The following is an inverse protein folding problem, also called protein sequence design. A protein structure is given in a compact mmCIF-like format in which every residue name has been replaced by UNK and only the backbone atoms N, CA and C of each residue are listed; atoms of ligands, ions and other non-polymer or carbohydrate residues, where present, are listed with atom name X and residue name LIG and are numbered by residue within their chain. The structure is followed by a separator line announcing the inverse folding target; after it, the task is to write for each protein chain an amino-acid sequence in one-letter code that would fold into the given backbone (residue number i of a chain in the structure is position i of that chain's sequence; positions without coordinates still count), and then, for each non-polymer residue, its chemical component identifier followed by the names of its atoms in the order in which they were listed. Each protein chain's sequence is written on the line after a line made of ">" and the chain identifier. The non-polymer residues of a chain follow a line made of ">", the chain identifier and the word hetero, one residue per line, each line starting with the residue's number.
data_IF_308364775647
#
_entry.id   IF_308364775647
#
_cell.length_a   1.000
_cell.length_b   1.000
_cell.length_c   1.000
_cell.angle_alpha   90.00
_cell.angle_beta   90.00
_cell.angle_gamma   90.00
#
_symmetry.space_group_name_H-M   'P 1'
#
loop_
_entity.id
_entity.type
_entity.pdbx_description
1 polymer ?
#
# COMPACT_ATOMS: atom_id res chain seq x y z
N UNK A 1 16.22 63.25 12.19
CA UNK A 1 15.87 62.88 11.61
C UNK A 1 16.40 61.31 10.96
N UNK A 2 15.75 60.42 11.41
CA UNK A 2 15.98 59.08 11.89
C UNK A 2 15.64 58.19 10.84
N UNK A 3 16.75 57.51 9.99
CA UNK A 3 16.62 56.75 8.73
C UNK A 3 16.19 55.59 8.83
N UNK A 4 15.20 55.17 8.38
CA UNK A 4 14.96 53.42 8.59
C UNK A 4 15.54 52.93 7.58
N UNK A 5 16.81 52.22 8.18
CA UNK A 5 16.78 50.87 7.18
C UNK A 5 16.08 49.90 7.01
N UNK A 6 15.44 49.74 6.09
CA UNK A 6 14.46 48.00 5.35
C UNK A 6 15.53 47.56 5.49
N UNK A 7 15.60 46.45 5.99
CA UNK A 7 16.49 45.27 5.80
C UNK A 7 15.93 43.86 5.32
N UNK A 8 15.79 44.75 3.30
CA UNK A 8 15.75 43.13 3.27
C UNK A 8 16.49 41.42 3.53
N UNK A 9 15.91 40.79 3.73
CA UNK A 9 16.55 39.41 4.04
C UNK A 9 16.12 38.97 2.57
N UNK A 10 17.38 38.99 1.73
CA UNK A 10 17.03 38.62 0.41
C UNK A 10 17.20 36.55 1.12
N UNK A 11 16.02 35.86 0.97
CA UNK A 11 16.27 34.51 1.08
C UNK A 11 17.15 34.36 -0.41
N UNK A 12 18.16 34.05 -0.50
CA UNK A 12 18.97 33.27 -1.20
C UNK A 12 19.02 31.98 -1.14
N UNK A 13 18.46 31.20 -2.56
CA UNK A 13 18.45 29.87 -2.62
C UNK A 13 16.99 29.21 -2.99
N UNK A 14 15.97 30.23 -3.19
CA UNK A 14 14.96 28.69 -4.03
C UNK A 14 15.18 29.29 -5.60
N UNK A 15 15.70 27.75 -5.79
CA UNK A 15 15.82 27.42 -7.32
C UNK A 15 14.53 27.57 -7.75
N UNK A 16 14.36 28.83 -8.78
CA UNK A 16 12.71 28.66 -9.41
C UNK A 16 12.30 27.59 -9.99
N UNK A 17 11.33 27.25 -9.99
CA UNK A 17 10.90 25.45 -10.85
C UNK A 17 10.87 25.79 -12.37
N UNK A 18 11.62 24.77 -12.55
CA UNK A 18 12.30 24.90 -13.82
C UNK A 18 10.73 24.68 -15.10
N UNK A 19 10.06 24.84 -14.58
CA UNK A 19 8.69 25.53 -15.58
C UNK A 19 7.55 26.14 -14.52
N UNK A 20 7.00 27.62 -14.87
CA UNK A 20 5.54 27.95 -13.69
C UNK A 20 4.37 26.75 -14.06
N UNK A 21 3.95 27.05 -13.05
CA UNK A 21 2.38 26.69 -13.32
C UNK A 21 1.47 26.97 -14.48
N UNK A 22 1.88 27.52 -14.59
CA UNK A 22 1.01 28.41 -15.97
C UNK A 22 1.26 27.84 -17.31
N UNK A 23 3.04 27.40 -17.11
CA UNK A 23 3.59 26.91 -18.26
C UNK A 23 2.99 25.17 -18.33
N UNK A 24 3.16 24.95 -17.26
CA UNK A 24 2.56 23.12 -16.95
C UNK A 24 1.35 22.76 -17.15
N UNK A 25 0.34 24.27 -16.90
CA UNK A 25 -1.47 24.06 -17.35
C UNK A 25 -1.54 24.00 -19.10
N UNK A 26 -0.64 25.07 -19.76
CA UNK A 26 -0.12 24.70 -20.58
C UNK A 26 0.02 23.89 -21.86
N UNK A 27 0.97 23.16 -21.13
CA UNK A 27 1.55 21.94 -21.58
C UNK A 27 0.58 20.62 -21.43
N UNK A 28 -0.56 20.71 -20.60
CA UNK A 28 -1.16 19.65 -20.69
C UNK A 28 -2.19 19.71 -21.07
N UNK A 29 -2.99 21.31 -21.35
CA UNK A 29 -3.76 21.72 -22.27
C UNK A 29 -3.70 21.15 -23.71
N UNK A 30 -2.09 21.36 -24.26
CA UNK A 30 -1.59 21.00 -26.08
C UNK A 30 -1.41 19.41 -25.85
N UNK A 31 -1.49 18.59 -24.92
CA UNK A 31 -1.35 17.10 -25.05
C UNK A 31 -2.85 16.70 -24.66
N UNK A 32 -3.28 17.40 -24.47
CA UNK A 32 -5.46 16.92 -24.07
C UNK A 32 -5.24 16.23 -22.74
N UNK A 33 -4.09 16.21 -22.04
CA UNK A 33 -3.79 15.38 -20.68
C UNK A 33 -5.50 15.60 -19.86
N UNK A 34 -5.39 14.31 -19.22
CA UNK A 34 -7.25 14.65 -18.43
C UNK A 34 -6.36 14.56 -16.52
N UNK A 35 -5.55 15.47 -16.53
CA UNK A 35 -4.87 15.88 -15.21
C UNK A 35 -4.78 17.12 -14.69
N UNK A 36 -4.91 17.71 -13.70
CA UNK A 36 -4.36 19.32 -13.20
C UNK A 36 -3.44 19.30 -11.94
N UNK A 37 -2.64 20.41 -12.20
CA UNK A 37 -1.31 20.62 -11.19
C UNK A 37 -2.07 21.95 -10.40
N UNK A 38 -1.73 21.84 -9.14
CA UNK A 38 -1.53 22.68 -8.28
C UNK A 38 -0.36 23.35 -7.49
N UNK A 39 0.01 24.24 -6.96
CA UNK A 39 0.91 24.73 -5.88
C UNK A 39 0.74 23.44 -4.77
N UNK A 40 1.63 22.48 -4.80
CA UNK A 40 2.09 21.17 -3.62
C UNK A 40 2.99 21.96 -3.05
N UNK A 41 3.23 21.08 -1.83
CA UNK A 41 3.95 20.75 -0.44
C UNK A 41 5.64 20.63 -1.28
N UNK A 42 5.08 19.43 -2.36
CA UNK A 42 6.77 19.08 -3.23
C UNK A 42 7.13 20.36 -4.21
N UNK A 43 6.03 21.02 -4.84
CA UNK A 43 6.69 22.11 -6.10
C UNK A 43 7.20 23.21 -5.69
N UNK A 44 7.57 23.03 -4.18
CA UNK A 44 7.90 24.38 -3.13
C UNK A 44 9.16 23.82 -2.91
N UNK A 45 9.69 22.59 -2.88
CA UNK A 45 11.33 22.03 -2.82
C UNK A 45 11.77 22.40 -3.50
N UNK A 46 13.10 22.55 -3.64
CA UNK A 46 14.16 22.45 -4.21
C UNK A 46 14.24 21.45 -5.20
N UNK A 47 15.57 21.24 -6.00
CA UNK A 47 15.52 19.93 -7.15
C UNK A 47 16.18 19.24 -6.52
N UNK A 48 17.32 19.73 -5.72
CA UNK A 48 17.84 18.52 -4.22
C UNK A 48 17.17 17.97 -3.56
N UNK A 49 16.20 18.61 -2.74
CA UNK A 49 14.92 18.48 -1.75
C UNK A 49 14.04 17.34 -2.39
N UNK A 50 13.81 17.62 -3.68
CA UNK A 50 12.70 16.75 -4.47
C UNK A 50 13.25 14.96 -4.41
N UNK A 51 14.46 15.09 -5.30
CA UNK A 51 15.27 13.76 -5.29
C UNK A 51 15.59 13.09 -4.36
N UNK A 52 15.39 13.93 -2.94
CA UNK A 52 15.99 13.26 -1.62
C UNK A 52 14.56 12.17 -1.31
N UNK A 53 13.45 12.51 -2.17
CA UNK A 53 12.41 11.52 -1.81
C UNK A 53 12.27 10.82 -2.92
N UNK A 54 12.65 10.24 -3.68
CA UNK A 54 13.14 9.38 -4.56
C UNK A 54 14.01 8.32 -4.56
N UNK A 55 13.84 7.36 -3.83
CA UNK A 55 14.62 5.88 -3.57
C UNK A 55 14.36 4.79 -3.37
N UNK A 56 13.71 4.68 -5.16
CA UNK A 56 13.76 3.56 -5.64
C UNK A 56 15.44 3.29 -6.47
N UNK A 57 16.01 2.18 -5.83
CA UNK A 57 17.07 1.78 -6.83
C UNK A 57 16.59 0.83 -7.90
N UNK A 58 16.36 1.13 -8.94
CA UNK A 58 16.55 0.24 -10.26
C UNK A 58 17.73 -1.00 -10.24
N UNK A 59 16.84 -2.10 -10.54
CA UNK A 59 18.13 -2.97 -10.81
C UNK A 59 18.56 -2.92 -12.29
N UNK A 60 19.65 -3.60 -12.96
CA UNK A 60 20.24 -3.71 -14.13
C UNK A 60 19.64 -3.91 -14.82
N UNK A 61 18.29 -5.19 -15.04
CA UNK A 61 17.74 -5.16 -15.69
C UNK A 61 16.59 -4.27 -16.01
N UNK A 62 15.90 -3.57 -15.06
CA UNK A 62 15.36 -2.36 -14.87
C UNK A 62 15.71 -1.14 -15.50
N UNK A 63 16.74 -0.94 -15.01
CA UNK A 63 17.94 0.18 -16.25
C UNK A 63 17.78 -0.36 -17.83
N UNK A 64 18.24 -1.38 -18.01
CA UNK A 64 18.03 -1.53 -19.62
C UNK A 64 17.09 -1.60 -20.15
N UNK A 65 15.83 -2.33 -19.49
CA UNK A 65 14.26 -1.87 -20.24
C UNK A 65 13.64 -0.51 -19.76
N UNK A 66 14.08 0.02 -18.94
CA UNK A 66 14.34 2.16 -18.72
C UNK A 66 14.75 3.04 -20.23
N UNK A 67 15.52 2.21 -20.33
CA UNK A 67 16.36 2.68 -21.34
C UNK A 67 15.83 2.06 -23.14
N UNK A 68 15.18 1.24 -23.12
CA UNK A 68 14.90 0.30 -24.01
C UNK A 68 13.12 1.64 -24.16
N UNK A 69 12.64 1.58 -22.99
CA UNK A 69 11.33 2.26 -22.81
C UNK A 69 11.66 4.03 -23.07
N UNK A 70 13.00 4.54 -23.49
CA UNK A 70 13.46 5.87 -23.30
C UNK A 70 12.77 6.56 -22.40
N UNK A 71 12.68 5.90 -21.22
CA UNK A 71 12.32 6.61 -19.79
C UNK A 71 13.44 8.14 -19.37
N UNK A 72 14.58 7.76 -19.99
CA UNK A 72 15.49 9.01 -19.88
C UNK A 72 15.31 9.83 -20.85
N UNK A 73 14.26 9.97 -21.62
CA UNK A 73 14.21 11.01 -23.31
C UNK A 73 12.83 10.55 -23.71
N UNK A 74 11.93 11.07 -23.06
CA UNK A 74 10.57 11.03 -22.87
C UNK A 74 9.74 11.88 -23.94
N UNK A 75 10.52 13.02 -24.46
CA UNK A 75 10.24 13.75 -25.47
C UNK A 75 10.69 13.16 -26.87
N UNK A 76 11.52 12.39 -27.26
CA UNK A 76 11.78 11.50 -28.22
C UNK A 76 10.76 10.87 -29.03
N UNK A 77 9.71 10.09 -28.46
CA UNK A 77 8.79 9.55 -28.90
C UNK A 77 7.77 10.65 -30.30
N UNK A 78 7.84 10.37 -31.26
CA UNK A 78 6.64 10.37 -31.98
C UNK A 78 4.99 9.98 -31.43
N UNK A 79 4.40 10.63 -31.92
CA UNK A 79 3.09 9.94 -30.89
C UNK A 79 2.51 8.67 -32.45
N UNK A 80 2.85 7.38 -31.60
CA UNK A 80 2.46 6.46 -32.30
C UNK A 80 1.20 6.15 -32.66
N UNK A 81 0.62 6.42 -33.76
CA UNK A 81 -0.30 5.98 -34.31
C UNK A 81 -1.27 4.87 -33.45
N UNK A 82 -2.68 5.20 -33.00
CA UNK A 82 -3.37 4.94 -32.06
C UNK A 82 -3.43 3.28 -32.35
N UNK A 83 -2.19 2.50 -31.42
CA UNK A 83 -2.72 1.19 -31.20
C UNK A 83 -3.84 1.31 -29.93
N UNK A 84 -4.70 0.11 -30.67
CA UNK A 84 -5.87 0.33 -29.87
C UNK A 84 -5.30 -0.19 -28.07
N UNK A 85 -6.26 0.37 -27.05
CA UNK A 85 -5.78 0.25 -25.81
C UNK A 85 -5.34 -1.16 -25.79
N UNK A 86 -4.02 -1.32 -25.53
CA UNK A 86 -3.91 -3.36 -25.14
C UNK A 86 -4.11 -3.36 -23.50
N UNK A 87 -4.64 -2.62 -22.82
CA UNK A 87 -5.07 -2.24 -21.38
C UNK A 87 -6.02 -2.04 -21.22
N UNK A 88 -6.81 -2.30 -21.61
CA UNK A 88 -8.63 -1.65 -22.04
C UNK A 88 -9.27 -3.78 -22.13
N UNK A 89 -8.62 -4.64 -22.67
CA UNK A 89 -9.07 -5.55 -22.63
C UNK A 89 -9.61 -5.90 -21.15
N UNK A 90 -10.95 -6.13 -21.26
CA UNK A 90 -12.09 -6.12 -19.92
C UNK A 90 -11.62 -8.21 -19.56
N UNK A 91 -10.82 -8.22 -18.92
CA UNK A 91 -10.16 -9.58 -18.90
C UNK A 91 -11.13 -10.28 -17.99
N UNK A 92 -11.93 -11.71 -18.80
CA UNK A 92 -13.60 -11.75 -18.52
C UNK A 92 -13.24 -12.65 -17.10
N UNK A 93 -14.11 -12.07 -16.46
CA UNK A 93 -14.30 -12.65 -15.16
C UNK A 93 -14.22 -11.41 -13.93
N UNK A 94 -13.23 -10.72 -14.17
CA UNK A 94 -12.75 -9.39 -13.19
C UNK A 94 -13.92 -8.64 -13.16
N UNK A 95 -14.27 -7.88 -12.43
CA UNK A 95 -14.69 -6.48 -12.35
C UNK A 95 -13.47 -5.16 -13.30
N UNK A 96 -14.59 -4.27 -14.07
CA UNK A 96 -13.70 -3.58 -14.76
C UNK A 96 -13.18 -2.41 -13.40
N UNK A 97 -13.56 -2.75 -12.34
CA UNK A 97 -12.72 -1.52 -11.33
C UNK A 97 -12.66 -2.29 -10.01
N UNK A 98 -11.55 -2.16 -9.23
CA UNK A 98 -11.15 -2.23 -7.97
C UNK A 98 -10.62 -1.42 -7.60
N UNK A 99 -11.01 -1.09 -6.05
CA UNK A 99 -10.57 0.35 -5.47
C UNK A 99 -10.46 0.01 -4.04
N UNK A 100 -9.45 -0.42 -3.33
CA UNK A 100 -9.21 -0.99 -2.40
C UNK A 100 -9.48 0.34 -1.08
N UNK A 101 -9.88 1.35 -1.33
CA UNK A 101 -9.89 2.68 -0.65
C UNK A 101 -11.15 2.17 -0.58
N UNK A 102 -12.50 1.54 -1.44
CA UNK A 102 -13.94 1.58 -0.86
C UNK A 102 -14.69 0.36 -1.70
N UNK A 103 -13.97 -0.55 -0.94
CA UNK A 103 -15.13 -1.55 -1.90
C UNK A 103 -16.24 -1.85 -0.50
N UNK A 104 -17.73 -1.61 -1.39
CA UNK A 104 -19.11 -1.46 -1.37
C UNK A 104 -18.99 -0.71 0.35
N UNK A 105 -18.61 0.78 0.14
CA UNK A 105 -18.40 1.59 1.32
C UNK A 105 -17.30 1.40 2.62
N UNK A 106 -16.28 0.48 1.94
CA UNK A 106 -15.34 0.21 3.15
C UNK A 106 -13.76 0.16 2.49
N UNK A 107 -13.26 1.38 3.38
CA UNK A 107 -11.91 1.33 3.13
C UNK A 107 -10.71 0.49 3.80
N UNK A 108 -10.42 -0.37 3.28
CA UNK A 108 -9.17 -1.60 3.46
C UNK A 108 -8.27 -0.97 3.56
N UNK A 109 -7.82 0.17 3.19
CA UNK A 109 -5.93 1.00 3.40
C UNK A 109 -6.19 2.10 4.91
N UNK A 110 -4.99 2.27 4.85
CA UNK A 110 -4.41 2.66 5.63
C UNK A 110 -4.22 4.17 5.67
N UNK A 111 -3.95 5.35 6.33
CA UNK A 111 -3.72 6.85 6.36
C UNK A 111 -2.52 6.90 5.44
N UNK A 112 -2.47 8.42 4.87
CA UNK A 112 -1.31 8.54 4.02
C UNK A 112 -0.27 9.11 4.73
N UNK A 113 1.52 8.93 5.11
CA UNK A 113 1.92 8.87 5.72
C UNK A 113 3.03 9.97 4.69
N UNK A 114 4.29 11.07 5.12
CA UNK A 114 5.12 11.12 4.51
C UNK A 114 6.74 10.91 5.20
N UNK A 115 6.89 10.52 4.10
CA UNK A 115 8.54 9.43 3.95
C UNK A 115 9.71 10.63 4.45
N UNK A 116 9.26 12.24 4.34
CA UNK A 116 10.24 13.35 4.46
C UNK A 116 11.23 13.22 3.41
N UNK A 117 12.34 14.11 3.96
CA UNK A 117 13.46 14.07 2.55
C UNK A 117 14.40 13.27 3.07
N UNK A 118 13.73 11.97 2.60
CA UNK A 118 14.63 10.42 2.79
C UNK A 118 14.21 9.91 1.57
N UNK A 119 15.00 9.20 1.33
CA UNK A 119 14.78 7.80 0.10
C UNK A 119 13.99 6.55 0.19
N UNK A 120 13.53 6.33 1.33
CA UNK A 120 12.63 5.39 2.01
C UNK A 120 11.20 5.09 1.43
N UNK A 121 11.07 5.50 0.08
CA UNK A 121 9.86 5.04 -0.89
C UNK A 121 9.48 3.51 -0.82
N UNK A 122 10.44 2.90 -1.57
CA UNK A 122 10.29 1.26 -1.08
C UNK A 122 9.75 0.60 0.25
N UNK A 123 10.58 1.21 1.45
CA UNK A 123 9.88 0.92 2.74
C UNK A 123 8.64 1.45 3.06
N UNK A 124 7.89 2.61 2.41
CA UNK A 124 6.93 3.21 2.24
C UNK A 124 5.72 2.80 1.93
N UNK A 125 5.93 2.51 0.25
CA UNK A 125 5.32 1.62 -0.33
C UNK A 125 5.17 0.09 0.48
N UNK A 126 5.76 -0.74 0.08
CA UNK A 126 5.98 -2.29 1.12
C UNK A 126 5.05 -2.04 1.93
N UNK A 127 5.12 -1.05 3.23
CA UNK A 127 4.38 -1.37 4.46
C UNK A 127 2.89 -0.76 3.92
N UNK A 128 2.64 0.24 3.36
CA UNK A 128 1.41 0.75 2.86
C UNK A 128 0.39 -0.29 2.12
N UNK A 129 1.16 -1.40 1.23
CA UNK A 129 0.57 -2.54 0.78
C UNK A 129 0.47 -3.59 1.71
N UNK A 130 1.20 -3.86 2.69
CA UNK A 130 1.46 -4.96 3.61
C UNK A 130 0.34 -4.07 4.92
N UNK A 131 0.36 -3.47 5.35
CA UNK A 131 -0.56 -2.72 6.45
C UNK A 131 -2.10 -3.49 5.67
N UNK A 132 -2.75 -2.72 4.39
CA UNK A 132 -3.84 -3.32 3.71
C UNK A 132 -3.84 -4.45 3.70
N UNK A 133 -3.07 -5.52 2.95
CA UNK A 133 -2.97 -7.00 2.99
C UNK A 133 -3.10 -7.89 4.07
N UNK A 134 -2.98 -7.17 5.24
CA UNK A 134 -2.92 -7.57 6.68
C UNK A 134 -4.83 -7.53 7.28
N UNK A 135 -5.02 -6.06 7.29
CA UNK A 135 -6.71 -6.00 6.80
C UNK A 135 -7.44 -6.97 6.11
N UNK A 136 -7.40 -7.26 5.08
CA UNK A 136 -7.65 -7.89 3.76
C UNK A 136 -7.26 -9.44 4.32
N UNK A 137 -6.42 -9.82 4.32
CA UNK A 137 -6.29 -11.28 4.18
C UNK A 137 -6.25 -11.98 5.51
N UNK A 138 -5.55 -11.37 6.28
CA UNK A 138 -4.94 -12.18 7.53
C UNK A 138 -6.20 -11.72 8.79
N UNK A 139 -6.62 -10.20 8.82
CA UNK A 139 -7.61 -10.26 10.10
C UNK A 139 -9.15 -9.63 9.30
N UNK A 140 -9.43 -9.88 8.14
CA UNK A 140 -10.41 -9.67 7.11
C UNK A 140 -11.25 -8.88 8.32
N UNK A 141 -10.64 -7.46 8.87
CA UNK A 141 -10.88 -6.41 9.48
C UNK A 141 -10.58 -4.81 9.17
N UNK A 142 -11.42 -3.93 8.12
CA UNK A 142 -10.93 -2.83 8.06
C UNK A 142 -10.30 -1.78 8.99
N UNK A 143 -11.19 -2.15 10.14
CA UNK A 143 -11.16 -1.27 11.28
C UNK A 143 -9.99 -1.58 12.28
N UNK A 144 -9.32 -2.85 12.34
CA UNK A 144 -8.42 -3.27 12.30
C UNK A 144 -6.67 -2.24 12.75
N UNK A 145 -6.37 -2.00 14.16
CA UNK A 145 -5.48 -0.93 13.95
C UNK A 145 -3.95 -1.57 13.60
N UNK A 146 -3.88 -0.95 12.52
CA UNK A 146 -2.48 -1.72 11.97
C UNK A 146 -1.74 -0.62 11.46
N UNK A 147 -0.41 -0.36 11.71
CA UNK A 147 0.21 0.55 11.62
C UNK A 147 2.00 0.65 12.04
N UNK A 148 2.46 -0.51 10.68
CA UNK A 148 3.98 -1.14 10.92
C UNK A 148 4.61 -0.26 10.57
N UNK A 149 6.30 -0.53 11.13
CA UNK A 149 7.21 0.32 11.26
C UNK A 149 8.09 0.39 9.90
N UNK A 150 8.11 1.14 8.89
CA UNK A 150 8.55 1.83 7.60
C UNK A 150 10.20 2.02 8.16
N UNK A 151 10.99 2.66 9.43
CA UNK A 151 12.12 2.89 9.56
C UNK A 151 12.48 1.19 10.10
N UNK A 152 11.79 0.37 10.59
CA UNK A 152 12.21 -1.02 10.60
C UNK A 152 12.37 -1.73 9.52
N UNK A 153 11.87 -1.50 8.88
CA UNK A 153 11.84 -2.64 7.40
C UNK A 153 12.93 -1.55 6.74
N UNK A 154 13.73 -0.34 6.26
CA UNK A 154 14.28 0.60 5.80
C UNK A 154 15.69 -0.03 6.19
N UNK A 155 15.76 0.33 7.84
CA UNK A 155 17.33 0.65 8.34
C UNK A 155 17.67 -0.76 8.80
N UNK A 156 16.46 -1.82 9.19
CA UNK A 156 16.84 -2.85 9.71
C UNK A 156 17.35 -3.69 8.47
N UNK A 157 16.87 -3.76 7.38
CA UNK A 157 16.79 -4.79 6.45
C UNK A 157 17.61 -4.19 5.56
N UNK A 158 18.65 -3.43 5.61
CA UNK A 158 19.56 -2.69 4.90
C UNK A 158 19.48 -1.82 4.21
N UNK A 159 18.58 -1.09 3.73
CA UNK A 159 18.09 0.24 3.05
C UNK A 159 18.57 1.26 3.83
N UNK A 160 18.38 2.81 3.45
CA UNK A 160 19.08 3.84 3.67
C UNK A 160 18.19 4.93 3.08
N UNK A 161 18.77 6.18 3.78
CA UNK A 161 17.59 7.57 2.67
C UNK A 161 18.50 7.80 1.50
N UNK A 162 19.81 6.69 1.12
CA UNK A 162 20.31 6.87 -0.32
C UNK A 162 19.21 5.81 -1.39
N UNK A 163 18.01 5.26 -0.64
CA UNK A 163 17.33 4.38 -1.48
C UNK A 163 17.82 2.90 -0.85
N UNK A 164 16.64 2.39 -1.90
CA UNK A 164 16.71 0.84 -1.93
C UNK A 164 15.93 -0.25 -2.69
N UNK A 165 16.16 -1.39 -2.85
CA UNK A 165 15.42 -2.22 -3.83
C UNK A 165 14.47 -3.06 -3.62
N UNK A 166 13.09 -3.39 -4.49
CA UNK A 166 11.78 -3.81 -3.56
C UNK A 166 12.12 -5.17 -3.46
N UNK A 167 12.83 -5.73 -4.22
CA UNK A 167 13.14 -7.59 -3.70
C UNK A 167 13.92 -7.95 -2.10
N UNK A 168 14.33 -6.73 -1.81
CA UNK A 168 15.23 -6.64 -0.76
C UNK A 168 14.03 -6.35 0.01
N UNK A 169 13.19 -5.29 0.24
CA UNK A 169 12.34 -5.58 0.80
C UNK A 169 11.39 -6.28 1.34
N UNK A 170 11.03 -7.26 -0.11
CA UNK A 170 9.93 -8.33 0.17
C UNK A 170 10.91 -9.63 0.67
N UNK A 171 12.01 -9.37 0.24
CA UNK A 171 13.06 -10.94 1.14
C UNK A 171 13.02 -10.41 2.48
N UNK A 172 13.22 -9.24 2.98
CA UNK A 172 13.12 -9.16 4.42
C UNK A 172 12.09 -9.08 5.02
N UNK A 173 10.63 -9.05 4.77
CA UNK A 173 9.53 -9.47 4.81
C UNK A 173 9.43 -11.07 5.75
N UNK A 174 10.05 -11.33 4.23
CA UNK A 174 9.50 -13.26 4.11
C UNK A 174 10.85 -13.59 5.46
N UNK A 175 11.84 -13.25 5.14
CA UNK A 175 12.96 -13.67 6.19
C UNK A 175 12.59 -13.28 7.69
N UNK A 176 12.38 -12.20 7.99
CA UNK A 176 12.15 -11.19 9.22
C UNK A 176 10.95 -10.69 10.04
N UNK A 177 10.14 -10.15 8.75
CA UNK A 177 8.68 -9.44 8.91
C UNK A 177 8.94 -8.10 9.82
N UNK A 178 8.17 -7.42 10.16
CA UNK A 178 8.32 -6.10 11.28
C UNK A 178 7.30 -5.22 11.94
N UNK A 179 7.85 -5.19 13.12
CA UNK A 179 7.57 -4.83 14.22
C UNK A 179 6.54 -3.29 13.83
N UNK A 180 5.58 -3.09 15.07
CA UNK A 180 4.76 -2.18 14.59
C UNK A 180 5.35 -0.67 15.11
N UNK A 181 5.04 0.48 14.79
CA UNK A 181 5.32 1.80 14.42
C UNK A 181 6.18 2.06 15.79
N UNK A 182 5.47 2.18 16.51
CA UNK A 182 5.18 2.28 18.29
C UNK A 182 6.88 1.42 18.39
N UNK A 183 7.33 0.29 18.20
CA UNK A 183 8.78 0.17 18.48
C UNK A 183 10.15 0.40 18.12
N UNK A 184 9.65 1.25 16.56
CA UNK A 184 10.73 1.68 15.43
C UNK A 184 10.32 3.01 14.79
N UNK A 185 9.53 4.38 15.55
CA UNK A 185 8.99 5.33 15.20
C UNK A 185 9.77 6.06 13.90
N UNK A 186 9.90 6.10 13.16
CA UNK A 186 10.17 6.74 12.02
C UNK A 186 10.95 8.02 11.35
N UNK A 187 10.66 9.20 12.74
CA UNK A 187 10.93 9.97 13.28
C UNK A 187 12.19 9.51 14.07
N UNK A 188 12.20 8.98 15.03
CA UNK A 188 13.54 8.19 15.08
C UNK A 188 14.71 7.80 14.33
N UNK A 189 13.98 7.26 13.37
CA UNK A 189 14.88 6.34 12.35
C UNK A 189 15.34 7.09 11.52
N UNK A 190 14.59 8.55 11.20
CA UNK A 190 15.61 9.57 10.47
C UNK A 190 16.65 10.14 10.82
N UNK A 191 16.68 10.26 12.59
CA UNK A 191 17.57 10.87 13.34
C UNK A 191 18.86 9.89 13.06
N UNK A 192 18.36 8.47 13.50
CA UNK A 192 19.57 7.93 14.03
C UNK A 192 20.02 7.48 12.48
N UNK A 193 19.26 6.81 11.82
CA UNK A 193 19.59 6.38 9.78
C UNK A 193 20.42 5.03 10.45
N UNK A 194 19.69 4.39 11.17
CA UNK A 194 20.66 2.80 11.76
C UNK A 194 19.44 2.06 12.45
N UNK A 195 19.92 0.63 11.96
CA UNK A 195 18.84 -0.28 13.00
C UNK A 195 18.72 0.33 14.55
N UNK A 196 17.62 0.61 14.60
CA UNK A 196 17.79 0.71 16.28
C UNK A 196 16.04 0.81 17.01
N UNK A 197 15.70 -0.12 16.29
CA UNK A 197 14.73 -0.92 16.90
C UNK A 197 14.95 -0.84 18.36
N UNK A 198 13.21 -1.41 19.17
CA UNK A 198 13.04 -1.93 20.35
C UNK A 198 13.25 -3.43 20.18
N UNK A 199 13.68 -3.91 21.87
CA UNK A 199 14.62 -4.75 22.38
C UNK A 199 13.36 -6.11 22.13
N UNK A 200 12.18 -6.33 22.71
CA UNK A 200 11.22 -7.29 21.92
C UNK A 200 10.55 -7.44 20.91
N UNK A 201 11.00 -6.37 19.43
CA UNK A 201 10.35 -6.30 18.74
C UNK A 201 10.33 -7.96 17.76
N UNK A 202 10.71 -9.22 17.87
CA UNK A 202 10.66 -10.01 16.92
C UNK A 202 9.23 -10.43 18.29
N UNK A 203 8.51 -10.27 19.34
CA UNK A 203 7.61 -10.34 19.85
C UNK A 203 6.12 -9.53 19.53
N UNK A 204 6.72 -8.82 18.41
CA UNK A 204 5.63 -7.76 17.87
C UNK A 204 5.72 -8.01 15.84
N UNK A 205 6.34 -9.03 15.93
CA UNK A 205 6.45 -9.09 14.16
C UNK A 205 4.74 -10.37 13.62
N UNK A 206 4.04 -10.51 14.53
CA UNK A 206 3.23 -11.60 14.45
C UNK A 206 2.03 -10.85 13.21
N UNK A 207 2.10 -11.74 12.64
CA UNK A 207 1.66 -12.13 10.76
C UNK A 207 2.06 -11.35 10.09
N UNK A 208 3.02 -10.68 10.26
CA UNK A 208 3.83 -9.28 9.22
C UNK A 208 4.99 -10.41 8.59
N UNK A 209 5.36 -11.55 8.61
CA UNK A 209 6.08 -12.19 7.72
C UNK A 209 5.11 -12.65 6.78
N UNK A 210 5.60 -12.34 5.18
CA UNK A 210 4.96 -12.66 3.98
C UNK A 210 5.49 -14.46 3.88
N UNK A 211 4.48 -14.92 3.12
CA UNK A 211 4.26 -16.33 2.81
C UNK A 211 5.63 -16.15 1.65
N UNK A 212 5.26 -15.39 0.74
CA UNK A 212 5.76 -15.18 -0.80
C UNK A 212 5.99 -14.13 -1.31
N UNK A 213 6.47 -13.80 -2.13
CA UNK A 213 6.19 -12.29 -3.20
C UNK A 213 6.60 -13.02 -4.71
N UNK A 214 5.75 -12.44 -5.84
CA UNK A 214 5.77 -12.38 -7.20
C UNK A 214 6.08 -10.91 -8.12
N UNK A 215 6.78 -10.74 -8.65
CA UNK A 215 7.41 -9.47 -9.81
C UNK A 215 6.39 -9.93 -10.87
N UNK A 216 5.17 -9.69 -11.70
CA UNK A 216 4.62 -9.55 -13.05
C UNK A 216 4.54 -8.24 -13.33
N UNK A 217 4.50 -8.85 -14.98
CA UNK A 217 4.32 -7.75 -15.73
C UNK A 217 2.79 -7.66 -16.71
N UNK A 218 2.76 -8.66 -16.75
CA UNK A 218 1.38 -9.26 -17.05
C UNK A 218 0.32 -8.80 -16.61
N UNK A 219 -0.93 -7.68 -17.27
CA UNK A 219 -1.56 -6.68 -16.62
C UNK A 219 -2.60 -7.38 -16.56
N UNK A 220 -3.23 -8.74 -17.04
CA UNK A 220 -4.50 -9.53 -16.30
C UNK A 220 -3.72 -10.14 -15.21
N UNK A 221 -2.86 -10.14 -15.21
CA UNK A 221 -1.83 -11.14 -14.11
C UNK A 221 -2.53 -10.01 -12.65
N UNK A 222 -1.25 -9.26 -13.28
CA UNK A 222 -2.18 -7.69 -11.89
C UNK A 222 -2.90 -7.78 -11.38
N UNK A 223 -4.29 -7.21 -12.48
CA UNK A 223 -5.37 -7.11 -12.01
C UNK A 223 -6.18 -8.44 -10.89
N UNK A 224 -5.80 -9.57 -11.77
CA UNK A 224 -6.44 -10.56 -10.60
C UNK A 224 -5.96 -10.95 -9.53
N UNK A 225 -4.88 -10.73 -9.26
CA UNK A 225 -4.01 -10.30 -8.21
C UNK A 225 -4.64 -9.24 -6.79
N UNK A 226 -4.38 -7.94 -8.01
CA UNK A 226 -5.38 -6.91 -7.09
C UNK A 226 -6.42 -7.10 -6.36
N UNK A 227 -7.61 -7.82 -7.06
CA UNK A 227 -8.85 -8.26 -6.96
C UNK A 227 -8.83 -9.54 -5.88
N UNK A 228 -8.02 -10.67 -6.18
CA UNK A 228 -7.71 -11.54 -5.20
C UNK A 228 -7.25 -11.60 -3.73
N UNK A 229 -5.81 -10.69 -4.35
CA UNK A 229 -5.33 -11.02 -2.93
C UNK A 229 -5.36 -9.44 -2.28
N UNK A 230 -4.98 -8.27 -3.13
CA UNK A 230 -4.95 -7.34 -2.21
C UNK A 230 -4.13 -5.61 -3.01
N UNK A 231 -3.73 -5.09 -2.27
CA UNK A 231 -2.58 -3.95 -3.24
C UNK A 231 -1.43 -4.87 -3.18
N UNK A 232 -0.96 -4.24 -4.05
CA UNK A 232 0.53 -4.35 -4.48
C UNK A 232 1.86 -3.36 -4.71
N UNK A 233 2.95 -3.53 -5.05
CA UNK A 233 3.44 -2.53 -5.07
C UNK A 233 4.39 -2.51 -6.23
N UNK A 234 4.98 -1.13 -6.57
CA UNK A 234 5.34 -1.13 -8.25
C UNK A 234 6.46 0.20 -7.94
N UNK A 235 7.43 0.19 -9.11
CA UNK A 235 8.61 1.62 -8.97
C UNK A 235 7.68 2.28 -10.31
N UNK A 236 7.87 3.47 -10.35
CA UNK A 236 7.85 4.42 -11.51
C UNK A 236 8.84 5.40 -11.53
N UNK A 237 9.12 5.70 -13.01
CA UNK A 237 9.92 7.07 -13.19
C UNK A 237 9.24 8.11 -12.79
N UNK A 238 9.67 9.03 -12.17
CA UNK A 238 8.84 10.45 -11.65
C UNK A 238 9.49 11.52 -12.33
N UNK A 239 8.76 12.37 -12.88
CA UNK A 239 9.17 13.77 -13.99
C UNK A 239 8.89 14.96 -13.26
N UNK A 240 9.67 15.96 -13.56
CA UNK A 240 9.61 17.33 -12.89
C UNK A 240 7.81 17.84 -12.92
N UNK A 241 6.92 17.02 -13.46
CA UNK A 241 5.47 18.00 -13.69
C UNK A 241 4.66 16.78 -12.37
N UNK A 242 5.32 15.66 -12.31
CA UNK A 242 4.23 15.17 -11.06
C UNK A 242 4.62 15.67 -10.10
N UNK A 243 5.71 16.68 -9.51
CA UNK A 243 5.97 17.50 -8.12
C UNK A 243 4.54 18.25 -8.31
N UNK A 244 3.93 18.63 -8.81
CA UNK A 244 2.83 19.77 -9.42
C UNK A 244 1.30 18.95 -9.61
N UNK A 245 1.13 17.35 -9.50
CA UNK A 245 0.37 16.76 -9.64
C UNK A 245 -0.96 17.23 -8.49
N UNK A 246 -2.14 17.44 -8.44
CA UNK A 246 -3.49 17.75 -7.85
C UNK A 246 -4.27 16.71 -8.25
N UNK A 247 -4.83 15.92 -9.35
CA UNK A 247 -6.01 15.63 -9.62
C UNK A 247 -5.86 14.94 -11.02
N UNK A 248 -6.92 13.81 -11.14
CA UNK A 248 -7.09 13.91 -12.37
C UNK A 248 -5.85 12.15 -12.76
N UNK A 249 -6.44 11.70 -14.04
CA UNK A 249 -5.42 10.30 -14.27
C UNK A 249 -4.24 11.32 -15.20
N UNK A 250 -2.91 10.83 -14.21
CA UNK A 250 -1.69 11.48 -14.55
C UNK A 250 -1.45 10.83 -15.53
N UNK A 251 -0.74 11.90 -16.53
CA UNK A 251 0.18 11.01 -17.92
C UNK A 251 1.35 12.24 -17.92
N UNK A 252 2.92 12.01 -18.14
CA UNK A 252 3.53 12.78 -18.38
C UNK A 252 3.62 13.52 -19.23
N UNK A 253 3.80 15.13 -19.19
CA UNK A 253 3.50 15.98 -20.38
C UNK A 253 4.85 16.83 -20.09
N UNK A 254 5.53 17.11 -19.14
CA UNK A 254 7.03 18.10 -19.61
C UNK A 254 7.85 17.72 -18.73
N UNK A 255 8.86 18.33 -18.37
CA UNK A 255 10.27 18.02 -17.78
C UNK A 255 10.63 16.73 -17.78
N UNK A 256 12.27 16.58 -16.98
CA UNK A 256 13.17 16.02 -17.50
C UNK A 256 12.87 14.71 -16.33
N UNK A 257 13.58 13.60 -16.61
CA UNK A 257 13.39 12.81 -15.54
C UNK A 257 14.51 13.20 -14.18
N UNK A 258 13.32 12.66 -12.77
CA UNK A 258 13.70 13.24 -11.62
C UNK A 258 14.52 12.02 -10.78
N UNK A 259 14.17 10.81 -11.38
CA UNK A 259 14.47 9.48 -10.29
C UNK A 259 13.40 8.68 -10.60
N UNK A 260 13.41 7.84 -9.55
CA UNK A 260 12.44 6.65 -9.26
C UNK A 260 11.94 6.66 -8.24
N UNK A 261 10.60 5.83 -8.04
CA UNK A 261 9.68 6.44 -6.96
C UNK A 261 9.28 4.74 -6.67
N UNK A 262 9.05 4.07 -5.44
CA UNK A 262 7.97 2.98 -5.23
C UNK A 262 7.07 3.55 -4.66
N UNK A 263 5.53 3.01 -5.17
CA UNK A 263 4.10 3.80 -4.26
C UNK A 263 3.66 1.96 -4.33
N UNK A 264 2.44 1.72 -3.58
CA UNK A 264 1.57 0.93 -3.29
C UNK A 264 0.43 1.38 -4.60
N UNK A 265 0.31 -0.08 -5.37
CA UNK A 265 -1.10 0.48 -6.28
C UNK A 265 -2.22 -0.34 -5.67
N UNK A 266 -3.34 0.54 -5.14
CA UNK A 266 -4.62 0.09 -4.47
C UNK A 266 -5.87 -0.44 -5.16
N UNK A 267 -5.84 -0.01 -6.68
CA UNK A 267 -6.62 -0.49 -7.39
C UNK A 267 -6.50 -0.22 -9.02
N UNK A 268 -7.60 -0.28 -9.71
CA UNK A 268 -7.53 0.00 -10.92
C UNK A 268 -9.08 0.75 -11.55
N UNK A 269 -9.29 1.21 -12.53
CA UNK A 269 -10.54 1.37 -13.12
C UNK A 269 -10.01 1.89 -14.34
N UNK A 270 -10.93 1.07 -14.95
CA UNK A 270 -10.52 0.65 -16.87
C UNK A 270 -11.45 1.34 -17.40
N UNK A 271 -12.41 2.06 -17.09
CA UNK A 271 -13.25 2.95 -17.53
C UNK A 271 -12.81 4.25 -17.87
N UNK A 272 -11.73 4.82 -16.82
CA UNK A 272 -10.54 5.69 -17.05
C UNK A 272 -9.03 5.50 -17.61
N UNK A 273 -8.86 3.99 -17.79
CA UNK A 273 -7.77 3.61 -17.92
C UNK A 273 -6.54 3.74 -17.27
N UNK A 274 -6.92 4.01 -15.96
CA UNK A 274 -5.89 3.94 -15.25
C UNK A 274 -5.94 2.96 -13.55
N UNK A 275 -4.38 2.92 -13.16
CA UNK A 275 -4.24 2.59 -11.42
C UNK A 275 -4.68 3.32 -10.77
N UNK A 276 -4.88 3.51 -9.33
CA UNK A 276 -4.67 3.90 -8.53
C UNK A 276 -3.99 4.02 -7.57
N UNK A 277 -3.23 4.67 -7.11
CA UNK A 277 -2.29 4.41 -6.07
C UNK A 277 -2.27 5.26 -4.98
N UNK A 278 -1.33 5.04 -3.68
CA UNK A 278 -1.01 5.46 -2.43
C UNK A 278 0.23 5.78 -2.83
N UNK A 279 0.27 7.44 -2.17
CA UNK A 279 1.81 7.85 -2.26
C UNK A 279 2.38 8.06 -0.72
N UNK A 280 3.74 8.79 -0.05
CA UNK A 280 4.32 8.89 1.21
C UNK A 280 4.65 10.05 0.67
N UNK A 281 4.40 10.73 0.30
CA UNK A 281 4.61 12.39 0.22
C UNK A 281 4.22 13.37 1.14
N UNK A 282 3.18 12.45 2.01
CA UNK A 282 1.77 13.17 3.30
C UNK A 282 0.67 13.98 2.36
N UNK A 283 0.38 14.28 3.02
CA UNK A 283 -1.36 15.65 2.59
C UNK A 283 -0.87 16.98 1.85
N UNK A 284 -0.01 17.54 1.73
CA UNK A 284 0.25 18.26 1.01
C UNK A 284 0.77 17.94 -0.35
N UNK A 285 0.28 16.74 -1.05
CA UNK A 285 0.46 16.67 -2.58
C UNK A 285 -0.58 15.63 -2.77
N UNK A 286 -0.91 15.68 -4.09
CA UNK A 286 -1.83 14.51 -4.67
C UNK A 286 -2.78 14.59 -4.62
N UNK A 287 -4.06 13.92 -4.69
CA UNK A 287 -5.48 13.84 -5.27
C UNK A 287 -6.10 13.87 -4.11
N UNK A 288 -7.19 14.28 -3.81
CA UNK A 288 -8.19 14.09 -2.09
C UNK A 288 -9.06 12.52 -2.98
N UNK A 289 -9.15 11.40 -1.56
CA UNK A 289 -9.99 10.52 -1.44
C UNK A 289 -10.44 10.31 -0.18
N UNK A 290 -11.63 10.65 0.28
CA UNK A 290 -12.32 10.60 1.63
C UNK A 290 -11.74 11.66 2.52
N UNK A 291 -11.61 13.02 1.65
CA UNK A 291 -11.21 14.00 2.96
C UNK A 291 -9.49 14.16 2.77
N UNK A 292 -8.84 13.23 2.83
CA UNK A 292 -7.01 12.63 2.62
C UNK A 292 -6.99 12.74 1.15
N UNK A 293 -5.69 13.74 1.00
CA UNK A 293 -4.58 14.31 -0.14
C UNK A 293 -3.47 13.31 0.12
N UNK A 294 -2.94 12.93 -0.84
CA UNK A 294 -2.17 11.66 -0.92
C UNK A 294 -1.76 10.75 -1.91
N UNK A 295 -3.35 10.66 -2.42
CA UNK A 295 -3.38 9.96 -3.84
C UNK A 295 -3.00 10.51 -4.86
N UNK A 296 -2.90 9.15 -5.74
CA UNK A 296 -3.01 9.40 -7.76
C UNK A 296 -3.51 8.47 -8.37
N UNK A 297 -4.06 8.96 -9.54
CA UNK A 297 -4.29 7.66 -10.74
C UNK A 297 -3.01 8.05 -11.65
N UNK A 298 -2.51 7.04 -12.13
CA UNK A 298 -2.07 7.18 -13.30
C UNK A 298 -2.02 6.52 -14.47
N UNK A 299 -2.23 6.57 -15.31
CA UNK A 299 -2.41 6.28 -16.85
C UNK A 299 -1.74 5.37 -17.29
N UNK A 300 -2.51 3.98 -17.37
CA UNK A 300 -1.66 2.50 -17.88
C UNK A 300 -0.75 2.72 -19.13
N UNK A 301 0.32 2.66 -19.18
CA UNK A 301 1.64 2.11 -19.70
C UNK A 301 2.51 3.67 -19.56
N UNK A 302 2.36 4.44 -18.22
CA UNK A 302 2.82 5.40 -18.14
C UNK A 302 3.83 5.07 -17.02
N UNK A 303 5.31 6.18 -16.82
CA UNK A 303 6.10 5.72 -16.44
C UNK A 303 6.56 4.87 -16.15
N UNK A 304 6.96 3.63 -17.18
CA UNK A 304 7.27 2.55 -16.51
C UNK A 304 6.34 1.50 -15.94
N UNK A 305 5.45 2.26 -15.32
CA UNK A 305 4.62 1.02 -13.98
C UNK A 305 4.26 -0.22 -14.50
N UNK A 306 4.23 -0.96 -15.24
CA UNK A 306 3.80 -1.66 -15.91
C UNK A 306 5.03 -2.45 -16.75
N UNK A 307 5.78 -1.60 -17.55
CA UNK A 307 6.71 -2.35 -18.96
C UNK A 307 8.29 -2.63 -17.85
N UNK A 308 8.58 -1.82 -17.22
CA UNK A 308 10.18 -1.42 -16.71
C UNK A 308 10.00 -1.98 -15.31
N UNK A 309 8.75 -1.69 -14.19
CA UNK A 309 9.10 -2.14 -13.31
C UNK A 309 8.20 -3.18 -12.42
N UNK A 310 7.01 -3.80 -13.28
CA UNK A 310 5.87 -4.34 -12.94
C UNK A 310 5.26 -4.22 -11.34
N UNK A 311 4.29 -5.45 -11.34
CA UNK A 311 3.77 -5.35 -9.87
C UNK A 311 4.25 -6.41 -9.35
N UNK A 312 4.16 -5.97 -7.73
CA UNK A 312 4.98 -7.04 -6.98
C UNK A 312 3.75 -7.45 -5.53
N UNK A 313 3.23 -8.26 -5.75
CA UNK A 313 2.29 -8.95 -5.04
C UNK A 313 2.92 -10.04 -4.38
N UNK A 314 2.66 -9.37 -2.63
CA UNK A 314 2.81 -10.13 -1.19
C UNK A 314 2.02 -10.97 -0.99
N UNK A 315 1.68 -12.24 -0.36
CA UNK A 315 1.21 -13.21 0.21
C UNK A 315 1.71 -13.06 1.61
N UNK A 316 0.44 -12.96 2.30
CA UNK A 316 0.57 -12.93 3.81
C UNK A 316 -0.38 -13.66 4.41
N UNK A 317 0.02 -14.46 5.59
CA UNK A 317 -0.95 -15.61 6.40
C UNK A 317 -1.96 -14.88 6.27
N UNK A 318 -3.45 -16.09 6.77
CA UNK A 318 -4.11 -15.94 6.63
C UNK A 318 -4.49 -16.51 8.51
N UNK A 319 -5.43 -15.78 9.17
CA UNK A 319 -5.97 -16.54 10.21
C UNK A 319 -7.22 -17.14 9.84
N UNK A 320 -7.12 -18.43 10.04
CA UNK A 320 -8.82 -19.21 9.97
C UNK A 320 -9.13 -18.85 11.25
N UNK A 321 -10.74 -18.26 11.01
CA UNK A 321 -11.83 -18.10 11.11
C UNK A 321 -12.97 -18.62 11.57
N UNK A 322 -12.71 -19.72 10.72
CA UNK A 322 -13.63 -21.26 10.52
C UNK A 322 -12.45 -22.60 10.26
N UNK A 323 -13.28 -23.83 10.99
CA UNK A 323 -12.71 -25.57 10.81
C UNK A 323 -13.76 -25.81 11.61
N UNK A 324 -13.70 -27.33 11.21
CA UNK A 324 -13.94 -28.48 11.76
C UNK A 324 -13.51 -28.68 13.23
N UNK A 325 -14.53 -28.88 14.20
CA UNK A 325 -14.20 -28.77 15.88
C UNK A 325 -13.96 -30.53 15.77
N UNK A 326 -12.36 -30.52 16.38
CA UNK A 326 -12.02 -31.75 16.32
C UNK A 326 -12.16 -32.08 18.05
N UNK A 327 -13.01 -31.33 18.72
CA UNK A 327 -13.60 -31.49 20.40
C UNK A 327 -14.56 -30.37 20.57
N UNK A 328 -15.36 -30.70 21.36
CA UNK A 328 -16.82 -29.98 21.95
C UNK A 328 -17.18 -30.09 23.08
N UNK A 329 -16.76 -29.11 24.14
CA UNK A 329 -17.30 -29.05 25.59
C UNK A 329 -18.38 -28.08 25.87
N UNK A 330 -18.49 -28.77 26.91
CA UNK A 330 -19.68 -27.19 27.63
C UNK A 330 -19.33 -27.68 29.29
N UNK A 331 -19.33 -26.64 29.53
CA UNK A 331 -18.93 -26.55 30.55
C UNK A 331 -19.49 -25.50 31.72
N UNK A 332 -19.95 -25.39 32.66
CA UNK A 332 -20.62 -24.58 33.92
C UNK A 332 -20.00 -23.90 34.86
N UNK A 333 -19.51 -22.79 34.53
CA UNK A 333 -18.73 -21.47 35.52
C UNK A 333 -19.82 -21.51 36.59
N UNK A 334 -19.49 -22.38 38.10
CA UNK A 334 -20.40 -21.72 39.76
C UNK A 334 -19.82 -20.77 40.12
N UNK A 335 -18.96 -19.79 39.60
CA UNK A 335 -18.75 -18.74 39.85
C UNK A 335 -19.55 -17.63 39.69
N UNK A 336 -19.60 -17.70 37.96
CA UNK A 336 -20.46 -16.96 37.20
C UNK A 336 -22.22 -17.02 37.10
N UNK A 337 -22.35 -18.05 37.01
CA UNK A 337 -23.42 -19.13 36.74
C UNK A 337 -23.73 -19.01 35.26
N UNK A 338 -22.85 -18.66 34.40
CA UNK A 338 -22.57 -19.05 32.80
C UNK A 338 -22.01 -20.27 32.50
N UNK A 339 -22.50 -20.90 31.51
CA UNK A 339 -22.32 -21.52 30.81
C UNK A 339 -21.47 -21.44 29.42
N UNK A 340 -20.81 -22.23 28.85
CA UNK A 340 -19.76 -22.03 27.49
C UNK A 340 -19.86 -23.28 26.83
N UNK A 341 -20.13 -22.67 25.70
CA UNK A 341 -19.74 -24.49 24.84
C UNK A 341 -18.00 -23.91 23.93
N UNK A 342 -17.43 -24.98 23.92
CA UNK A 342 -16.44 -24.61 24.33
C UNK A 342 -15.93 -25.65 22.87
N UNK A 343 -14.82 -25.20 21.50
CA UNK A 343 -14.42 -26.10 20.55
C UNK A 343 -13.18 -25.95 20.45
N UNK A 344 -12.60 -27.15 20.00
CA UNK A 344 -10.73 -27.36 19.69
C UNK A 344 -10.78 -27.28 18.30
N UNK A 345 -10.40 -26.09 17.62
CA UNK A 345 -10.25 -26.08 16.25
C UNK A 345 -9.04 -25.50 15.53
N UNK A 346 -8.23 -26.12 14.28
CA UNK A 346 -7.40 -25.12 14.03
C UNK A 346 -5.85 -25.11 15.25
N UNK A 347 -6.34 -25.89 16.20
CA UNK A 347 -5.21 -26.07 17.31
C UNK A 347 -5.24 -25.29 18.82
N UNK A 348 -6.74 -24.48 18.42
CA UNK A 348 -6.99 -23.98 19.62
C UNK A 348 -8.27 -24.03 20.43
N UNK A 349 -8.37 -23.89 21.33
CA UNK A 349 -10.23 -23.79 21.80
C UNK A 349 -10.29 -22.29 21.89
N UNK A 350 -12.03 -22.68 21.30
CA UNK A 350 -12.68 -21.47 21.01
C UNK A 350 -13.85 -21.79 21.94
N UNK A 351 -14.52 -20.73 22.31
CA UNK A 351 -15.37 -20.50 23.33
C UNK A 351 -17.09 -19.60 23.00
N UNK A 352 -17.95 -19.98 23.32
CA UNK A 352 -18.75 -19.18 23.53
C UNK A 352 -20.13 -19.14 24.68
N UNK A 353 -20.36 -17.73 25.58
CA UNK A 353 -21.32 -18.07 26.40
C UNK A 353 -22.58 -18.90 25.96
N UNK A 354 -23.48 -19.26 26.72
CA UNK A 354 -24.28 -20.01 25.99
C UNK A 354 -25.56 -20.09 27.45
N UNK A 355 -26.57 -19.84 27.13
CA UNK A 355 -28.10 -20.06 28.06
C UNK A 355 -28.75 -20.94 27.81
N UNK A 356 -29.52 -21.72 29.08
CA UNK A 356 -29.67 -22.97 29.21
C UNK A 356 -30.46 -23.61 28.24
N UNK A 357 -31.63 -22.47 27.57
CA UNK A 357 -32.22 -22.63 26.57
C UNK A 357 -31.77 -23.01 25.35
N UNK A 358 -30.59 -22.07 25.21
CA UNK A 358 -29.42 -22.60 23.81
C UNK A 358 -29.06 -24.24 23.91
N UNK A 359 -28.51 -24.20 25.10
CA UNK A 359 -27.97 -25.84 25.43
C UNK A 359 -28.73 -26.54 25.35
N UNK A 360 -29.91 -26.99 25.36
CA UNK A 360 -30.80 -27.92 24.89
C UNK A 360 -30.84 -28.30 23.28
N UNK A 361 -31.21 -26.79 22.59
CA UNK A 361 -31.05 -26.97 21.14
C UNK A 361 -29.87 -27.57 21.08
N UNK A 362 -28.64 -26.90 21.34
CA UNK A 362 -27.09 -27.07 21.23
C UNK A 362 -26.56 -28.79 21.59
N UNK A 363 -27.16 -28.70 22.40
CA UNK A 363 -27.09 -30.85 22.53
C UNK A 363 -27.85 -31.48 22.05
N UNK A 364 -28.92 -31.18 21.55
CA UNK A 364 -29.57 -32.13 20.61
C UNK A 364 -28.81 -32.17 18.93
N UNK A 365 -28.88 -30.88 18.57
CA UNK A 365 -28.10 -30.96 17.30
C UNK A 365 -26.81 -31.80 17.26
N UNK A 366 -25.43 -31.33 18.00
CA UNK A 366 -24.58 -32.00 18.37
C UNK A 366 -24.40 -33.55 18.50
N UNK A 367 -25.58 -33.45 18.89
CA UNK A 367 -25.54 -35.68 19.72
C UNK A 367 -26.13 -36.23 18.24
N UNK A 368 -26.19 -35.66 17.04
CA UNK A 368 -26.70 -36.37 16.13
C UNK A 368 -25.75 -35.63 14.31
N UNK A 369 -24.80 -35.11 15.43
CA UNK A 369 -24.03 -34.48 14.39
C UNK A 369 -22.84 -35.58 13.62
N UNK A 370 -22.72 -35.44 12.51
CA UNK A 370 -21.34 -36.68 12.09
C UNK A 370 -19.94 -35.96 12.22
N UNK A 371 -20.05 -34.52 12.07
CA UNK A 371 -19.41 -33.43 11.85
C UNK A 371 -19.86 -31.99 12.22
N UNK A 372 -19.27 -31.09 13.15
CA UNK A 372 -19.41 -29.91 13.62
C UNK A 372 -18.62 -29.21 12.58
N UNK A 373 -19.02 -27.88 12.46
CA UNK A 373 -17.88 -26.69 11.71
C UNK A 373 -18.18 -25.92 12.37
N UNK A 374 -17.42 -24.72 13.11
CA UNK A 374 -17.80 -23.91 13.72
C UNK A 374 -16.85 -22.47 13.45
N UNK A 375 -17.36 -21.00 13.33
CA UNK A 375 -16.54 -20.23 13.33
C UNK A 375 -16.49 -19.63 14.45
N UNK A 376 -15.74 -18.58 14.23
CA UNK A 376 -14.92 -17.75 15.47
C UNK A 376 -14.46 -16.02 14.83
N UNK A 377 -14.29 -15.24 16.01
CA UNK A 377 -13.37 -14.36 16.31
C UNK A 377 -12.63 -14.20 17.19
N UNK A 378 -11.28 -14.17 17.34
CA UNK A 378 -10.55 -14.29 18.44
C UNK A 378 -10.67 -15.71 18.29
N UNK A 379 -10.91 -16.02 20.15
CA UNK A 379 -11.84 -16.59 20.79
C UNK A 379 -12.95 -17.50 20.92
N UNK A 380 -13.49 -16.41 20.14
CA UNK A 380 -15.05 -16.32 20.53
C UNK A 380 -16.05 -16.99 19.59
N UNK A 381 -16.95 -17.77 19.63
CA UNK A 381 -17.20 -18.62 18.85
C UNK A 381 -18.44 -18.03 18.42
N UNK A 382 -18.69 -17.76 17.10
CA UNK A 382 -19.60 -16.76 16.74
C UNK A 382 -21.10 -17.85 15.94
N UNK A 383 -20.39 -18.85 15.10
CA UNK A 383 -21.36 -19.64 14.50
C UNK A 383 -20.93 -21.02 14.39
N UNK A 384 -22.09 -22.13 15.20
CA UNK A 384 -22.07 -23.45 15.08
C UNK A 384 -22.91 -24.00 14.12
N UNK A 385 -21.95 -24.63 13.09
CA UNK A 385 -22.98 -25.77 12.03
C UNK A 385 -22.83 -26.70 12.06
N UNK A 386 -23.64 -28.10 12.29
CA UNK A 386 -23.61 -29.65 12.53
C UNK A 386 -24.02 -29.89 11.26
N UNK A 387 -23.31 -30.82 11.18
CA UNK A 387 -23.92 -31.36 9.25
C UNK A 387 -23.89 -32.73 9.74
N UNK A 388 -25.14 -33.60 9.50
CA UNK A 388 -25.44 -35.06 9.12
C UNK A 388 -24.52 -36.07 8.40
#
# INVERSE_FOLDING_TARGET
>A
MAKNRHISLLRSGMSQPEFSLEQLKTAIEEKDAKWHPEVTTLSQLTVEERKTRLGLLPTKMELQLATEFKLDKPHEEKPKKKAGNPYGTVTAGLPSKQDWRDVNGVDWTTPIKDQDGCGSCVAFGTIAALDALLRIRTFNDPNKAIDLSEAHLLFCGGGSCGGWHMDNACNYLKSNGVPDEACFPYAKGLQVKTCATCSDWQNRIDHTKILSWANTKDINEVKKKLVENGPQITGMAVYQDFFSYAGGVYEYVTGNLAGYHCVAVVGYDDGAGCWICKNSWGTGWGEVFNGQRGWFRIKYGQCGIENVFGMWDMVVPTIKTSGYAKSLLVDHSFTSNVRYLWAYSEGAWKYKPITDAQLEGIVKVLMEAKQVYVWWNGDVITMVRAMK
#
